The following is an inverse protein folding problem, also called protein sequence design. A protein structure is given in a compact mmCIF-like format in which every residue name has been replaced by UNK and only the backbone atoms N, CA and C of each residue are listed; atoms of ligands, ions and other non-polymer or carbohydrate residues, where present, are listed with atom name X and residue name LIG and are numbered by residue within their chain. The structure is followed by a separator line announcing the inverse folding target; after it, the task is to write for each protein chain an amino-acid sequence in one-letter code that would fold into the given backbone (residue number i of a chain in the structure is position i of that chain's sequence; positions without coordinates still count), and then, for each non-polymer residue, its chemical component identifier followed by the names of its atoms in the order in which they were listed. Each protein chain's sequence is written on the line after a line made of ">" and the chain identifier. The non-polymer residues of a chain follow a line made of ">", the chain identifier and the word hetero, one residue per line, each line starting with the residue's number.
data_IF_893195418141
#
_entry.id   IF_893195418141
#
_cell.length_a   1.000
_cell.length_b   1.000
_cell.length_c   1.000
_cell.angle_alpha   90.00
_cell.angle_beta   90.00
_cell.angle_gamma   90.00
#
_symmetry.space_group_name_H-M   'P 1'
#
loop_
_entity.id
_entity.type
_entity.pdbx_description
1 polymer ?
#
# COMPACT_ATOMS: atom_id res chain seq x y z
N UNK A 1 -4.17 -4.18 12.20
CA UNK A 1 -3.21 -5.33 12.52
C UNK A 1 -1.95 -4.61 12.72
N UNK A 2 -1.24 -5.13 13.92
CA UNK A 2 0.38 -4.34 13.73
C UNK A 2 1.47 -5.22 13.59
N UNK A 3 1.98 -4.79 12.86
CA UNK A 3 3.05 -5.81 12.50
C UNK A 3 4.58 -5.34 13.23
N UNK A 4 4.77 -6.06 14.20
CA UNK A 4 5.76 -6.12 15.16
C UNK A 4 6.75 -6.93 15.13
N UNK A 5 7.96 -6.26 14.73
CA UNK A 5 9.17 -7.23 14.32
C UNK A 5 10.12 -6.98 15.03
N UNK A 6 10.41 -8.12 16.10
CA UNK A 6 11.91 -8.44 17.56
C UNK A 6 12.63 -7.15 17.18
N UNK A 7 12.58 -5.75 17.37
CA UNK A 7 13.65 -4.79 17.23
C UNK A 7 12.63 -3.26 16.94
N UNK A 8 11.50 -3.27 17.79
CA UNK A 8 10.92 -2.01 17.59
C UNK A 8 10.73 -1.01 16.54
N UNK A 9 10.76 -1.38 15.25
CA UNK A 9 9.87 -0.58 14.18
C UNK A 9 8.19 -1.15 13.79
N UNK A 10 7.03 -0.65 14.66
CA UNK A 10 5.69 -0.93 14.11
C UNK A 10 5.32 0.13 12.97
N UNK A 11 4.73 -1.33 12.11
CA UNK A 11 3.60 -0.23 11.05
C UNK A 11 2.62 -0.92 11.36
N UNK A 12 1.14 0.11 10.99
CA UNK A 12 0.05 0.21 10.88
C UNK A 12 -0.38 0.16 9.37
N UNK A 13 -0.25 -0.75 8.48
CA UNK A 13 -0.66 -0.17 7.15
C UNK A 13 -2.33 -0.43 7.13
N UNK A 14 -2.64 0.48 5.93
CA UNK A 14 -4.51 0.52 5.94
C UNK A 14 -4.65 -0.53 5.32
N UNK A 15 -3.90 -1.44 4.47
CA UNK A 15 -3.82 -3.11 4.44
C UNK A 15 -2.83 -4.13 4.42
N UNK A 16 -2.98 -5.05 4.40
CA UNK A 16 -1.96 -6.01 4.49
C UNK A 16 -2.71 -6.94 3.15
N UNK A 17 -2.45 -7.69 2.21
CA UNK A 17 -2.51 -8.77 1.16
C UNK A 17 -1.39 -9.38 1.35
N UNK A 18 -1.50 -10.99 1.75
CA UNK A 18 -0.52 -12.41 1.55
C UNK A 18 -0.86 -12.98 0.75
N UNK A 19 -0.16 -13.44 -0.66
CA UNK A 19 -0.63 -14.67 -0.88
C UNK A 19 0.71 -15.22 -1.11
N UNK A 20 0.59 -16.78 -1.79
CA UNK A 20 1.92 -17.40 -1.91
C UNK A 20 3.22 -16.84 -2.80
N UNK A 21 2.45 -16.03 -3.65
CA UNK A 21 3.42 -14.93 -5.21
C UNK A 21 3.87 -13.35 -3.89
N UNK A 22 2.66 -13.17 -3.56
CA UNK A 22 2.93 -11.47 -3.23
C UNK A 22 2.75 -11.21 -1.59
N UNK A 23 3.86 -10.30 -1.05
CA UNK A 23 3.49 -9.90 0.26
C UNK A 23 3.43 -8.12 -0.06
N UNK A 24 1.74 -7.73 0.20
CA UNK A 24 1.43 -6.52 -0.33
C UNK A 24 1.12 -5.91 1.13
N UNK A 25 1.68 -4.80 1.09
CA UNK A 25 0.94 -3.26 1.94
C UNK A 25 -0.10 -2.45 1.12
N UNK A 26 -0.68 -1.52 1.98
CA UNK A 26 -1.49 -0.49 1.26
C UNK A 26 -1.79 0.20 2.59
N UNK A 27 -1.14 1.87 1.60
CA UNK A 27 -1.46 3.13 2.13
C UNK A 27 -2.06 3.63 1.52
N UNK A 28 -3.60 4.11 1.86
CA UNK A 28 -3.92 5.17 0.94
C UNK A 28 -4.74 6.34 1.77
N UNK A 29 -4.65 7.17 0.91
CA UNK A 29 -4.91 8.64 1.02
C UNK A 29 -6.45 9.19 0.69
N UNK A 30 -7.11 9.67 1.65
CA UNK A 30 -8.21 9.96 1.08
C UNK A 30 -8.17 11.27 0.48
N UNK A 31 -9.06 11.68 -0.41
CA UNK A 31 -10.08 12.53 -1.57
C UNK A 31 -9.49 13.89 -0.90
N UNK A 32 -9.45 14.23 0.65
CA UNK A 32 -9.14 15.54 0.78
C UNK A 32 -7.67 15.95 1.33
N UNK A 33 -7.83 17.02 1.91
CA UNK A 33 -5.69 17.99 1.68
C UNK A 33 -5.21 16.67 2.77
N UNK A 34 -5.17 15.47 2.42
CA UNK A 34 -3.80 14.74 3.13
C UNK A 34 -2.62 14.24 2.34
N UNK A 35 -1.74 14.29 3.03
CA UNK A 35 -0.67 14.07 2.66
C UNK A 35 0.27 12.79 3.24
N UNK A 36 1.09 12.20 2.47
CA UNK A 36 1.72 10.97 2.50
C UNK A 36 2.70 11.66 4.17
N UNK A 37 3.30 10.57 4.83
CA UNK A 37 4.15 10.97 6.32
C UNK A 37 5.34 10.07 5.68
N UNK A 38 6.79 10.67 4.70
CA UNK A 38 7.58 9.78 4.22
C UNK A 38 8.06 8.86 5.30
N UNK A 39 8.25 9.02 6.72
CA UNK A 39 8.94 8.41 7.30
C UNK A 39 8.39 6.90 7.90
N UNK A 40 6.42 7.16 7.64
CA UNK A 40 6.10 6.09 7.23
C UNK A 40 5.72 5.36 6.21
N UNK A 41 5.94 6.00 5.11
CA UNK A 41 6.47 5.47 3.87
C UNK A 41 7.46 4.17 3.66
N UNK A 42 8.90 5.08 4.43
CA UNK A 42 9.99 4.34 4.27
C UNK A 42 9.93 3.29 5.04
N UNK A 43 9.08 3.32 6.30
CA UNK A 43 9.21 2.07 6.87
C UNK A 43 8.35 0.94 6.85
N UNK A 44 6.99 1.08 5.75
CA UNK A 44 6.15 0.33 5.34
C UNK A 44 7.03 -0.71 4.30
N UNK A 45 7.65 0.24 3.47
CA UNK A 45 8.84 -0.14 2.22
C UNK A 45 9.94 -1.09 3.13
N UNK A 46 10.12 -0.57 3.96
CA UNK A 46 11.60 -1.82 4.57
C UNK A 46 10.49 -2.53 5.70
N UNK A 47 9.27 -2.44 5.97
CA UNK A 47 8.47 -4.17 6.60
C UNK A 47 8.40 -4.78 5.25
N UNK A 48 7.76 -3.95 4.47
CA UNK A 48 7.28 -5.21 3.10
C UNK A 48 8.29 -6.11 2.36
N UNK A 49 9.25 -5.72 2.63
CA UNK A 49 10.92 -6.14 1.59
C UNK A 49 11.18 -6.90 2.61
N UNK A 50 11.28 -6.36 4.26
CA UNK A 50 11.62 -7.74 5.42
C UNK A 50 11.02 -8.94 5.41
N UNK A 51 9.53 -8.94 5.54
CA UNK A 51 8.44 -10.39 5.66
C UNK A 51 8.23 -10.33 4.36
N UNK A 52 8.39 -9.88 2.88
CA UNK A 52 8.17 -10.58 2.04
C UNK A 52 8.69 -11.96 2.02
N UNK A 53 9.45 -12.69 2.48
CA UNK A 53 10.28 -13.77 2.23
C UNK A 53 10.79 -14.36 1.15
N UNK A 54 10.09 -15.16 0.27
CA UNK A 54 10.68 -15.77 -0.66
C UNK A 54 9.42 -15.19 -2.09
N UNK A 55 8.03 -14.02 -1.18
CA UNK A 55 7.19 -13.54 -1.90
C UNK A 55 7.85 -12.28 -2.51
N UNK A 56 7.05 -11.96 -3.47
CA UNK A 56 7.30 -10.41 -4.05
C UNK A 56 6.61 -9.20 -3.37
N UNK A 57 7.53 -8.57 -2.81
CA UNK A 57 6.94 -7.46 -1.70
C UNK A 57 6.53 -6.63 -3.12
N UNK A 58 5.67 -5.71 -2.21
CA UNK A 58 4.65 -4.76 -3.19
C UNK A 58 4.26 -3.52 -1.63
N UNK A 59 4.89 -2.28 -2.10
CA UNK A 59 3.86 -1.06 -1.11
C UNK A 59 2.95 -0.64 -2.04
N UNK A 60 1.33 -0.74 -2.13
CA UNK A 60 0.82 -0.07 -2.92
C UNK A 60 -0.05 1.09 -2.43
N UNK A 61 0.19 2.02 -2.95
CA UNK A 61 -0.28 3.93 -2.37
C UNK A 61 -1.48 3.76 -3.34
N UNK A 62 -2.76 4.01 -2.52
CA UNK A 62 -4.16 4.51 -3.21
C UNK A 62 -3.67 6.07 -2.99
N UNK A 63 -3.78 6.82 -4.24
CA UNK A 63 -3.82 8.19 -3.87
C UNK A 63 -5.04 8.90 -4.61
N UNK A 64 -5.49 10.18 -4.34
CA UNK A 64 -6.59 10.89 -5.20
C UNK A 64 -5.90 11.28 -6.39
N UNK A 65 -5.12 12.03 -6.81
CA UNK A 65 -4.72 11.67 -8.07
C UNK A 65 -3.22 11.06 -8.30
N UNK A 66 -2.57 11.49 -9.64
CA UNK A 66 -1.21 10.72 -10.19
C UNK A 66 -0.49 11.31 -9.47
N UNK A 67 0.91 10.92 -9.24
CA UNK A 67 2.04 11.46 -8.52
C UNK A 67 2.34 12.88 -9.61
N UNK A 68 3.16 13.54 -8.52
CA UNK A 68 3.74 14.22 -7.90
C UNK A 68 2.75 13.84 -6.52
N UNK A 69 2.97 12.67 -5.98
CA UNK A 69 1.76 13.01 -4.11
C UNK A 69 1.73 13.95 -3.28
N UNK A 70 1.19 14.46 -2.76
CA UNK A 70 1.56 15.39 -1.75
C UNK A 70 2.36 14.76 -0.02
N UNK A 71 3.58 15.37 0.61
CA UNK A 71 4.11 14.75 1.10
C UNK A 71 4.48 15.66 2.21
N UNK A 72 3.85 15.66 3.64
CA UNK A 72 3.89 16.51 5.10
C UNK A 72 4.93 17.09 5.05
N UNK A 73 5.69 18.37 4.64
CA UNK A 73 6.63 19.12 4.98
C UNK A 73 7.76 19.24 4.04
N UNK A 74 7.21 18.38 2.89
CA UNK A 74 8.14 18.48 1.53
C UNK A 74 7.46 19.28 0.38
N UNK A 75 6.42 18.74 0.44
CA UNK A 75 5.21 19.69 -0.80
C UNK A 75 5.26 18.54 -1.61
N UNK A 76 5.00 18.43 -3.06
CA UNK A 76 4.84 17.36 -3.90
C UNK A 76 6.40 16.30 -4.19
N UNK A 77 5.88 14.78 -4.24
CA UNK A 77 7.15 14.14 -4.62
C UNK A 77 6.75 13.48 -5.44
N UNK A 78 7.92 12.41 -6.39
CA UNK A 78 7.45 11.70 -7.15
C UNK A 78 7.54 10.31 -5.88
N UNK A 79 6.76 9.53 -5.93
CA UNK A 79 6.31 8.30 -5.32
C UNK A 79 7.91 7.42 -4.55
N UNK A 80 8.67 7.23 -5.81
CA UNK A 80 9.96 6.54 -5.03
C UNK A 80 10.67 8.02 -4.04
N UNK A 81 10.80 9.25 -4.29
CA UNK A 81 11.34 9.99 -3.73
C UNK A 81 10.75 10.19 -2.50
N UNK A 82 9.54 10.08 -2.43
CA UNK A 82 8.49 10.15 -1.35
C UNK A 82 9.26 8.94 -0.26
N UNK A 83 9.40 7.80 -0.45
CA UNK A 83 9.99 6.44 -0.04
C UNK A 83 11.24 6.70 0.43
N UNK A 84 12.36 6.83 -0.17
CA UNK A 84 13.96 7.35 0.38
C UNK A 84 13.97 8.55 0.88
N UNK A 85 13.33 9.04 1.31
CA UNK A 85 13.72 10.41 1.78
C UNK A 85 13.98 10.19 3.31
N UNK A 86 13.65 8.82 3.96
CA UNK A 86 13.68 9.07 5.45
C UNK A 86 14.19 7.63 5.68
N UNK A 87 14.63 6.65 4.52
CA UNK A 87 14.84 5.21 4.54
C UNK A 87 16.61 5.08 5.30
N UNK A 88 17.17 6.15 5.13
CA UNK A 88 18.31 5.99 6.12
C UNK A 88 17.83 5.72 7.57
N UNK A 89 17.80 7.27 8.19
CA UNK A 89 17.27 7.13 9.66
C UNK A 89 15.94 5.75 10.04
N UNK A 90 15.33 5.24 9.04
CA UNK A 90 14.31 4.16 9.32
C UNK A 90 15.50 2.77 9.72
N UNK A 91 16.16 2.69 8.32
CA UNK A 91 17.07 1.49 7.99
C UNK A 91 17.82 1.60 9.67
N UNK A 92 18.09 2.22 10.20
CA UNK A 92 19.54 2.14 11.38
C UNK A 92 18.76 1.93 13.01
N UNK A 93 17.48 1.80 12.48
CA UNK A 93 15.83 1.14 13.78
C UNK A 93 15.32 -0.28 12.84
N UNK A 94 15.44 -0.44 12.19
CA UNK A 94 14.78 -1.37 11.65
C UNK A 94 15.45 -2.76 11.62
N UNK A 95 15.36 -3.75 12.57
CA UNK A 95 16.53 -5.16 12.72
C UNK A 95 15.97 -5.96 11.67
N UNK A 96 16.17 -7.37 11.50
CA UNK A 96 15.92 -8.23 10.43
C UNK A 96 16.32 -8.10 9.02
N UNK A 97 16.67 -6.58 8.72
CA UNK A 97 16.86 -6.37 7.20
C UNK A 97 18.51 -5.95 6.99
N UNK A 98 18.76 -7.10 6.49
CA UNK A 98 20.51 -6.70 6.26
C UNK A 98 20.32 -6.62 4.47
N UNK A 99 19.74 -6.20 4.16
CA UNK A 99 19.89 -5.74 2.51
C UNK A 99 20.51 -4.57 2.79
N UNK A 100 21.77 -4.50 1.97
CA UNK A 100 22.68 -2.73 1.81
C UNK A 100 21.79 -2.11 1.43
N UNK A 101 21.80 -0.18 1.62
CA UNK A 101 20.95 0.52 1.49
C UNK A 101 21.11 0.57 0.04
N UNK A 102 22.01 0.80 -0.91
CA UNK A 102 22.02 1.02 -2.51
C UNK A 102 20.89 -0.08 -3.04
N UNK A 103 20.92 -1.70 -2.51
CA UNK A 103 20.24 -2.65 -3.16
C UNK A 103 18.81 -1.98 -2.72
N UNK A 104 18.51 -1.68 -1.71
CA UNK A 104 16.84 -1.34 -1.30
C UNK A 104 16.82 0.08 -2.03
N UNK A 105 17.61 1.20 -2.59
CA UNK A 105 17.45 1.91 -3.34
C UNK A 105 16.92 1.65 -4.49
N UNK A 106 17.46 0.60 -5.48
CA UNK A 106 17.56 -0.12 -6.14
C UNK A 106 16.25 -1.28 -6.62
N UNK A 107 15.70 -1.22 -5.93
CA UNK A 107 14.36 -2.27 -5.86
C UNK A 107 13.11 -1.33 -5.39
N UNK A 108 13.17 -0.25 -5.39
CA UNK A 108 11.73 1.09 -5.16
C UNK A 108 11.17 0.81 -6.32
N UNK A 109 11.48 0.91 -7.44
CA UNK A 109 10.77 0.86 -8.27
C UNK A 109 9.87 -0.20 -8.84
N UNK A 110 10.51 -1.12 -8.58
CA UNK A 110 9.46 -2.65 -8.48
C UNK A 110 9.04 -3.06 -7.56
N UNK A 111 8.98 -2.28 -6.20
CA UNK A 111 8.54 -2.85 -4.74
C UNK A 111 7.27 -1.95 -4.38
N UNK A 112 7.62 -0.63 -5.26
CA UNK A 112 6.03 0.63 -4.85
C UNK A 112 5.40 0.96 -6.16
N UNK A 113 4.35 0.78 -5.86
CA UNK A 113 3.09 1.35 -6.71
C UNK A 113 2.02 2.11 -6.22
N UNK A 114 1.86 2.74 -7.26
CA UNK A 114 0.60 3.86 -6.89
C UNK A 114 -0.56 3.56 -8.06
N UNK A 115 -2.13 3.48 -7.21
CA UNK A 115 -3.38 3.66 -7.64
C UNK A 115 -4.09 5.03 -7.66
N UNK A 116 -5.04 5.27 -8.70
CA UNK A 116 -6.01 6.20 -8.13
C UNK A 116 -6.53 5.50 -7.77
N UNK A 117 -7.90 6.68 -6.88
CA UNK A 117 -9.09 5.83 -6.52
C UNK A 117 -10.16 5.58 -7.58
N UNK A 118 -9.80 6.23 -8.55
CA UNK A 118 -10.89 6.17 -9.77
C UNK A 118 -10.52 4.88 -10.39
N UNK A 119 -9.26 4.66 -10.39
CA UNK A 119 -8.74 3.18 -11.14
C UNK A 119 -9.03 2.45 -10.19
N UNK A 120 -8.86 2.19 -8.52
CA UNK A 120 -9.78 1.65 -7.88
C UNK A 120 -11.20 1.20 -8.25
N UNK A 121 -12.02 2.19 -8.62
CA UNK A 121 -13.34 2.25 -8.71
C UNK A 121 -13.45 1.63 -10.27
N UNK A 122 -12.54 1.70 -11.49
CA UNK A 122 -13.18 1.18 -12.26
C UNK A 122 -12.65 -0.82 -12.11
N UNK A 123 -11.14 -0.54 -11.80
CA UNK A 123 -10.83 -2.06 -11.47
C UNK A 123 -12.27 -3.15 -10.70
N UNK A 124 -12.73 -2.25 -9.80
CA UNK A 124 -13.93 -3.31 -8.81
C UNK A 124 -15.15 -3.30 -9.46
N UNK A 125 -15.05 -2.21 -10.06
CA UNK A 125 -16.77 -2.15 -11.25
C UNK A 125 -16.62 -3.15 -12.52
N UNK A 126 -15.21 -2.90 -12.87
CA UNK A 126 -14.73 -4.23 -13.88
C UNK A 126 -14.87 -5.88 -13.70
N UNK A 127 -14.59 -5.75 -12.15
CA UNK A 127 -14.32 -6.97 -12.26
C UNK A 127 -15.18 -8.26 -12.39
N UNK A 128 -14.78 -9.01 -12.81
CA UNK A 128 -15.76 -10.35 -12.96
C UNK A 128 -15.47 -11.39 -12.34
N UNK A 129 -16.04 -12.15 -11.62
CA UNK A 129 -16.46 -13.47 -10.84
C UNK A 129 -17.47 -14.10 -11.59
N UNK A 130 -16.83 -15.47 -11.54
CA UNK A 130 -17.86 -16.39 -11.93
C UNK A 130 -18.64 -16.98 -10.66
N UNK A 131 -20.06 -16.47 -10.98
CA UNK A 131 -21.12 -16.35 -9.42
C UNK A 131 -21.06 -18.04 -9.30
N UNK A 132 -20.84 -18.40 -10.62
CA UNK A 132 -21.79 -20.17 -10.41
C UNK A 132 -20.45 -20.85 -9.96
N UNK A 133 -19.20 -20.45 -9.98
CA UNK A 133 -18.23 -21.86 -9.75
C UNK A 133 -18.41 -21.41 -8.26
N UNK A 134 -18.74 -20.50 -7.59
CA UNK A 134 -18.54 -19.71 -5.79
C UNK A 134 -20.33 -21.03 -5.55
N UNK A 135 -19.77 -20.99 -4.08
CA UNK A 135 -21.44 -21.46 -3.42
C UNK A 135 -22.00 -19.78 -3.34
N UNK A 136 -23.46 -20.68 -3.46
CA UNK A 136 -24.47 -19.26 -3.28
C UNK A 136 -24.21 -18.23 -1.95
N UNK A 137 -23.59 -18.78 -0.44
CA UNK A 137 -23.13 -17.66 -0.31
C UNK A 137 -22.00 -16.90 -0.20
N UNK A 138 -21.11 -17.75 -0.72
CA UNK A 138 -20.19 -16.85 -1.20
C UNK A 138 -20.09 -15.90 -2.08
N UNK A 139 -21.27 -16.49 -3.24
CA UNK A 139 -20.95 -15.05 -4.23
C UNK A 139 -22.09 -14.29 -3.68
N UNK A 140 -23.12 -14.05 -3.13
CA UNK A 140 -23.40 -13.05 -2.72
C UNK A 140 -23.13 -12.33 -1.48
N UNK A 141 -21.60 -12.60 -0.81
CA UNK A 141 -21.08 -11.54 0.29
C UNK A 141 -20.32 -10.72 -0.61
N UNK A 142 -19.35 -12.05 -1.70
CA UNK A 142 -18.65 -11.02 -2.69
C UNK A 142 -19.39 -9.82 -3.47
N UNK A 143 -20.49 -10.18 -3.88
CA UNK A 143 -20.93 -8.91 -4.45
C UNK A 143 -21.43 -8.12 -3.55
N UNK A 144 -21.49 -8.04 -2.25
CA UNK A 144 -22.04 -7.29 -1.03
C UNK A 144 -20.86 -6.41 -0.61
N UNK A 145 -19.90 -6.66 -0.59
CA UNK A 145 -18.56 -6.24 -0.78
C UNK A 145 -18.14 -5.33 -1.94
N UNK A 146 -18.17 -5.77 -3.17
CA UNK A 146 -17.98 -4.87 -4.35
C UNK A 146 -18.82 -4.00 -4.12
N UNK A 147 -19.82 -4.04 -3.67
CA UNK A 147 -20.85 -2.74 -4.04
C UNK A 147 -21.01 -2.06 -2.69
N UNK A 148 -20.41 -2.39 -1.30
CA UNK A 148 -20.02 -1.54 -0.32
C UNK A 148 -18.92 -0.70 -0.56
N UNK A 149 -18.03 -1.02 -1.06
CA UNK A 149 -16.49 -0.66 -1.77
C UNK A 149 -16.87 0.28 -2.82
N UNK A 150 -17.48 0.15 -3.64
CA UNK A 150 -17.86 1.20 -4.42
C UNK A 150 -18.50 2.24 -3.86
N UNK A 151 -19.52 2.37 -2.89
CA UNK A 151 -20.34 3.03 -2.29
C UNK A 151 -19.31 4.23 -1.11
N UNK A 152 -18.84 3.30 -0.75
CA UNK A 152 -17.76 3.89 0.05
C UNK A 152 -16.64 4.91 -0.56
N UNK A 153 -16.27 4.35 -2.18
CA UNK A 153 -15.31 5.10 -2.52
C UNK A 153 -16.07 6.42 -3.38
N UNK A 154 -17.34 6.56 -3.44
CA UNK A 154 -18.33 7.44 -3.64
C UNK A 154 -18.95 8.23 -2.69
N UNK A 155 -18.58 8.24 -1.58
CA UNK A 155 -18.95 8.74 -0.16
C UNK A 155 -17.83 9.50 -0.18
N UNK A 156 -16.79 8.97 -0.17
CA UNK A 156 -15.18 9.96 -0.24
C UNK A 156 -14.95 11.16 -1.26
N UNK A 157 -15.23 10.62 -2.34
CA UNK A 157 -15.25 11.41 -3.69
C UNK A 157 -16.15 12.72 -3.55
N UNK A 158 -17.14 12.90 -2.56
CA UNK A 158 -18.15 14.10 -2.26
C UNK A 158 -17.43 14.73 -0.76
N UNK A 159 -17.26 14.38 -0.77
CA UNK A 159 -16.34 14.67 1.07
C UNK A 159 -15.46 15.62 1.05
#
# INVERSE_FOLDING_TARGET
>A
MLLTAPGGTVVQPDGLLVTPSRHVLLEAKGMGRSAFQSEQLSREFACVVRDAGNARPLLLLITPTAPPVPVKGHGRLPVGAAVRLFLVPVLARTSGLNTPLHDLIARIPDTVAWITWNEVQAAVADAHFDAAALPVSVAGTVQRLRDDLLKAIDWHRRS
#
